data_IF_277225228053
#
_entry.id   IF_277225228053
#
_cell.length_a   1.000
_cell.length_b   1.000
_cell.length_c   1.000
_cell.angle_alpha   90.00
_cell.angle_beta   90.00
_cell.angle_gamma   90.00
#
_symmetry.space_group_name_H-M   'P 1'
#
loop_
_entity.id
_entity.type
_entity.pdbx_description
1 polymer ?
#
# COMPACT_ATOMS: atom_id res chain seq x y z
N UNK A 1 20.60 12.45 -25.09
CA UNK A 1 20.69 11.68 -23.60
C UNK A 1 20.12 12.56 -22.77
N UNK A 2 19.72 13.48 -22.60
CA UNK A 2 18.86 14.78 -21.49
C UNK A 2 17.37 14.42 -21.64
N UNK A 3 16.78 14.03 -22.43
CA UNK A 3 15.50 13.46 -23.07
C UNK A 3 15.11 12.32 -22.20
N UNK A 4 16.06 11.26 -22.45
CA UNK A 4 15.61 10.00 -21.23
C UNK A 4 15.77 10.38 -19.45
N UNK A 5 16.78 11.16 -19.79
CA UNK A 5 16.73 11.42 -18.25
C UNK A 5 16.07 12.27 -17.72
N UNK A 6 15.44 13.22 -17.71
CA UNK A 6 14.04 14.46 -18.27
C UNK A 6 12.70 12.86 -17.78
N UNK A 7 12.61 12.17 -18.71
CA UNK A 7 11.76 11.09 -18.81
C UNK A 7 11.86 10.01 -17.58
N UNK A 8 12.98 9.81 -17.17
CA UNK A 8 13.01 8.70 -15.87
C UNK A 8 12.68 9.44 -14.77
N UNK A 9 13.18 11.44 -14.41
CA UNK A 9 13.05 12.11 -13.26
C UNK A 9 10.83 12.22 -13.53
N UNK A 10 10.29 12.35 -14.41
CA UNK A 10 9.02 12.60 -14.41
C UNK A 10 8.09 11.03 -14.22
N UNK A 11 8.87 9.97 -14.47
CA UNK A 11 7.89 8.94 -14.15
C UNK A 11 8.48 8.60 -12.57
N UNK A 12 9.95 8.92 -11.70
CA UNK A 12 9.47 8.98 -10.30
C UNK A 12 8.86 10.27 -9.46
N UNK A 13 8.36 11.18 -10.19
CA UNK A 13 7.64 12.21 -9.71
C UNK A 13 6.22 11.69 -9.96
N UNK A 14 5.98 10.83 -10.79
CA UNK A 14 4.81 10.39 -11.34
C UNK A 14 3.98 8.98 -9.87
N UNK A 15 5.45 8.28 -10.21
CA UNK A 15 5.23 7.27 -9.15
C UNK A 15 4.99 7.40 -7.79
N UNK A 16 5.70 8.83 -7.06
CA UNK A 16 5.29 9.03 -5.80
C UNK A 16 3.81 9.51 -6.32
N UNK A 17 3.19 10.89 -6.72
CA UNK A 17 2.50 10.93 -6.86
C UNK A 17 0.81 10.27 -6.66
N UNK A 18 1.32 8.93 -7.57
CA UNK A 18 0.37 8.27 -7.82
C UNK A 18 0.12 7.34 -6.51
N UNK A 19 1.28 7.06 -5.69
CA UNK A 19 0.93 6.49 -4.05
C UNK A 19 0.32 7.38 -3.42
N UNK A 20 0.99 8.86 -3.32
CA UNK A 20 -0.10 9.44 -2.24
C UNK A 20 -1.52 10.13 -2.85
N UNK A 21 -1.86 10.02 -3.98
CA UNK A 21 -3.02 10.93 -4.74
C UNK A 21 -4.14 9.56 -4.96
N UNK A 22 -3.67 8.18 -5.38
CA UNK A 22 -4.41 7.27 -5.73
C UNK A 22 -4.18 6.14 -4.87
N UNK A 23 -3.35 5.66 -4.40
CA UNK A 23 -3.51 4.26 -3.56
C UNK A 23 -3.72 4.75 -1.64
N UNK A 24 -2.80 5.68 -1.39
CA UNK A 24 -3.29 5.95 0.40
C UNK A 24 -4.85 6.24 0.31
N UNK A 25 -5.37 7.26 -0.55
CA UNK A 25 -6.82 7.46 -0.57
C UNK A 25 -7.54 6.28 -0.58
N UNK A 26 -7.08 5.68 -1.77
CA UNK A 26 -7.64 3.78 -2.00
C UNK A 26 -7.65 3.19 -1.05
N UNK A 27 -6.55 3.04 -0.26
CA UNK A 27 -6.22 2.70 1.09
C UNK A 27 -7.45 2.86 2.33
N UNK A 28 -7.65 4.22 2.58
CA UNK A 28 -8.27 4.65 3.38
C UNK A 28 -9.69 4.26 3.21
N UNK A 29 -10.32 4.45 1.82
CA UNK A 29 -11.68 3.79 1.30
C UNK A 29 -11.91 2.37 2.03
N UNK A 30 -10.72 1.72 1.17
CA UNK A 30 -10.90 0.09 2.17
C UNK A 30 -10.78 -0.49 3.41
N UNK A 31 -10.15 0.62 4.25
CA UNK A 31 -10.23 0.46 5.56
C UNK A 31 -11.95 0.79 6.23
N UNK A 32 -12.58 1.90 5.39
CA UNK A 32 -14.13 2.06 5.45
C UNK A 32 -14.88 1.32 5.13
N UNK A 33 -14.42 0.16 3.81
CA UNK A 33 -15.26 -0.56 3.33
C UNK A 33 -15.28 -1.60 4.04
N UNK A 34 -13.86 -1.85 4.83
CA UNK A 34 -13.71 -3.26 5.47
C UNK A 34 -14.61 -3.02 6.89
N UNK A 35 -14.98 -1.70 7.81
CA UNK A 35 -15.21 -1.42 8.81
C UNK A 35 -16.88 -1.60 8.42
N UNK A 36 -17.15 -1.08 7.77
CA UNK A 36 -18.82 -1.76 6.67
C UNK A 36 -18.69 -3.26 6.70
N UNK A 37 -18.23 -3.99 6.26
CA UNK A 37 -18.32 -5.60 6.08
C UNK A 37 -17.99 -5.92 7.40
N UNK A 38 -17.35 -5.93 8.10
CA UNK A 38 -16.90 -6.23 9.64
C UNK A 38 -18.84 -6.29 10.49
N UNK A 39 -19.35 -4.80 10.59
CA UNK A 39 -20.51 -4.55 10.84
C UNK A 39 -21.68 -5.53 10.76
N UNK A 40 -21.70 -5.70 9.35
CA UNK A 40 -22.27 -6.52 8.50
C UNK A 40 -22.68 -7.85 8.66
N UNK A 41 -21.15 -8.59 8.92
CA UNK A 41 -21.48 -9.71 9.25
C UNK A 41 -21.69 -10.00 10.78
N UNK A 42 -21.04 -8.90 11.54
CA UNK A 42 -21.37 -8.99 13.22
C UNK A 42 -23.63 -8.54 13.10
N UNK A 43 -23.65 -7.76 12.29
CA UNK A 43 -25.36 -8.24 12.02
C UNK A 43 -26.16 -9.77 11.74
N UNK A 44 -25.62 -10.33 10.26
CA UNK A 44 -25.83 -11.39 10.35
C UNK A 44 -25.59 -12.47 11.39
N UNK A 45 -24.76 -12.38 12.08
CA UNK A 45 -24.68 -13.19 12.88
C UNK A 45 -25.67 -12.96 14.18
N UNK A 46 -25.66 -11.92 14.33
CA UNK A 46 -26.74 -12.06 15.34
C UNK A 46 -27.96 -12.37 15.55
N UNK A 47 -28.82 -11.97 13.75
CA UNK A 47 -29.94 -12.22 13.89
C UNK A 47 -29.73 -13.84 13.65
N UNK A 48 -28.78 -14.38 12.62
CA UNK A 48 -28.67 -15.99 12.50
C UNK A 48 -28.98 -16.64 14.12
N UNK A 49 -28.29 -16.15 14.87
CA UNK A 49 -28.49 -16.84 16.78
C UNK A 49 -30.07 -16.70 16.93
N UNK A 50 -30.42 -15.40 16.78
CA UNK A 50 -31.94 -14.92 17.31
C UNK A 50 -32.93 -15.77 16.15
N UNK A 51 -32.44 -16.70 15.34
CA UNK A 51 -33.58 -17.62 14.18
C UNK A 51 -33.16 -18.67 14.75
N UNK A 52 -32.00 -19.30 14.86
CA UNK A 52 -31.68 -20.52 15.24
C UNK A 52 -32.07 -20.94 17.24
N UNK A 53 -31.80 -19.88 17.76
CA UNK A 53 -32.76 -19.68 19.20
C UNK A 53 -34.30 -20.08 19.47
N UNK A 54 -35.07 -19.81 18.03
CA UNK A 54 -36.66 -20.03 18.08
C UNK A 54 -36.64 -21.28 17.35
N UNK A 55 -35.68 -21.94 16.58
CA UNK A 55 -35.55 -23.31 15.76
C UNK A 55 -35.26 -24.10 17.33
N UNK A 56 -34.72 -23.89 18.54
CA UNK A 56 -34.42 -24.40 19.99
C UNK A 56 -35.71 -24.88 20.07
N UNK A 57 -36.31 -23.52 20.08
CA UNK A 57 -37.43 -23.67 20.91
C UNK A 57 -38.64 -24.57 20.91
N UNK A 58 -38.73 -24.64 19.31
CA UNK A 58 -39.60 -25.68 18.50
C UNK A 58 -39.04 -26.77 18.80
N UNK A 59 -37.75 -27.34 18.44
CA UNK A 59 -36.90 -28.46 18.97
C UNK A 59 -37.84 -28.96 20.19
N UNK A 60 -37.35 -27.94 21.52
CA UNK A 60 -38.17 -28.48 22.80
C UNK A 60 -39.34 -28.66 23.20
N UNK A 61 -40.24 -28.13 22.25
CA UNK A 61 -41.89 -28.00 22.25
C UNK A 61 -41.84 -29.46 21.68
N UNK A 62 -41.61 -29.97 20.76
CA UNK A 62 -41.34 -31.35 20.45
C UNK A 62 -41.03 -32.20 21.06
N UNK A 63 -40.07 -31.89 21.34
CA UNK A 63 -39.36 -32.99 22.18
C UNK A 63 -39.80 -33.51 23.77
N UNK A 64 -41.39 -33.02 23.81
CA UNK A 64 -41.99 -33.26 24.96
C UNK A 64 -43.21 -34.10 24.35
N UNK A 65 -43.14 -34.35 23.02
CA UNK A 65 -44.18 -35.40 22.48
C UNK A 65 -44.19 -36.60 22.52
N UNK A 66 -45.04 -37.35 22.46
CA UNK A 66 -44.82 -39.00 22.22
C UNK A 66 -43.97 -39.76 21.42
N UNK A 67 -44.62 -38.46 20.00
CA UNK A 67 -44.63 -39.06 18.65
C UNK A 67 -43.16 -37.82 17.73
N UNK A 68 -42.80 -37.15 18.77
CA UNK A 68 -41.68 -36.62 17.45
C UNK A 68 -40.39 -36.33 18.28
N UNK A 69 -41.07 -36.49 19.46
CA UNK A 69 -39.37 -36.53 20.83
C UNK A 69 -38.13 -36.52 19.75
N UNK A 70 -37.92 -37.14 19.27
CA UNK A 70 -36.71 -37.40 18.52
C UNK A 70 -36.22 -36.42 17.20
N UNK A 71 -36.79 -35.92 16.54
CA UNK A 71 -37.01 -35.05 16.06
C UNK A 71 -37.00 -33.53 16.68
N UNK A 72 -37.53 -33.13 17.81
CA UNK A 72 -37.15 -32.22 19.16
C UNK A 72 -35.72 -32.21 18.92
N UNK A 73 -35.27 -33.27 19.49
CA UNK A 73 -33.79 -33.76 19.85
C UNK A 73 -32.66 -32.99 18.77
N UNK A 74 -32.97 -33.70 17.26
CA UNK A 74 -32.84 -33.31 15.93
C UNK A 74 -32.82 -32.04 15.98
N UNK A 75 -33.72 -30.99 16.06
CA UNK A 75 -33.73 -29.39 15.78
C UNK A 75 -33.26 -28.36 17.05
N UNK A 76 -32.86 -28.89 18.09
CA UNK A 76 -31.89 -28.31 18.67
C UNK A 76 -30.73 -28.67 18.66
N UNK A 77 -30.32 -29.81 18.09
CA UNK A 77 -28.66 -29.95 18.32
C UNK A 77 -28.07 -29.30 16.51
N UNK A 78 -29.20 -29.06 15.43
CA UNK A 78 -28.80 -28.20 13.94
C UNK A 78 -29.21 -27.06 14.51
N UNK A 79 -29.89 -26.16 15.82
CA UNK A 79 -29.21 -25.28 16.22
C UNK A 79 -28.01 -24.79 16.97
N UNK A 80 -27.60 -26.01 17.19
CA UNK A 80 -26.64 -25.71 18.57
C UNK A 80 -25.19 -25.83 17.60
N UNK A 81 -25.38 -26.62 16.22
CA UNK A 81 -24.43 -26.51 15.11
C UNK A 81 -24.23 -25.32 14.66
N UNK A 82 -25.61 -24.41 14.07
CA UNK A 82 -25.10 -23.29 13.47
C UNK A 82 -25.07 -22.15 14.28
N UNK A 83 -25.32 -22.30 16.00
CA UNK A 83 -24.83 -21.03 16.44
C UNK A 83 -23.42 -21.41 16.75
N UNK A 84 -22.94 -22.69 16.87
CA UNK A 84 -20.92 -22.64 16.81
C UNK A 84 -20.61 -22.15 15.61
N UNK A 85 -21.23 -22.39 14.12
CA UNK A 85 -20.27 -22.15 13.26
C UNK A 85 -20.93 -20.20 12.94
N UNK A 86 -21.61 -19.73 13.60
CA UNK A 86 -22.08 -18.49 13.70
C UNK A 86 -20.87 -17.54 15.06
N UNK A 87 -20.45 -18.75 16.08
CA UNK A 87 -19.49 -17.99 16.90
C UNK A 87 -18.10 -18.22 16.03
N UNK A 88 -17.50 -19.15 15.76
CA UNK A 88 -16.38 -19.36 15.26
C UNK A 88 -16.36 -18.06 14.16
N UNK A 89 -17.43 -17.75 13.20
CA UNK A 89 -17.50 -16.87 12.44
C UNK A 89 -16.89 -15.47 13.07
N UNK A 90 -17.89 -15.30 14.07
CA UNK A 90 -17.35 -13.59 14.63
C UNK A 90 -15.76 -13.77 15.14
N UNK A 91 -15.14 -14.72 15.80
CA UNK A 91 -13.80 -14.88 15.83
C UNK A 91 -12.76 -15.16 14.43
N UNK A 92 -13.24 -15.29 13.78
CA UNK A 92 -12.52 -14.98 12.40
C UNK A 92 -12.69 -13.57 11.73
N UNK A 93 -13.84 -12.60 12.15
CA UNK A 93 -13.88 -11.45 11.64
C UNK A 93 -13.34 -10.95 12.98
N UNK A 94 -13.38 -11.05 14.13
CA UNK A 94 -12.24 -10.40 15.17
C UNK A 94 -10.88 -10.34 14.57
N UNK A 95 -9.88 -11.55 13.98
CA UNK A 95 -8.85 -11.43 12.87
C UNK A 95 -8.90 -10.57 12.24
N UNK A 96 -9.92 -10.45 11.05
CA UNK A 96 -9.96 -9.75 10.40
C UNK A 96 -9.73 -8.11 10.63
N UNK A 97 -10.54 -7.95 12.17
CA UNK A 97 -10.14 -6.39 11.99
C UNK A 97 -8.44 -6.02 12.58
N UNK A 98 -8.01 -7.02 13.27
CA UNK A 98 -6.93 -6.60 14.04
C UNK A 98 -5.64 -7.01 13.53
N UNK A 99 -5.79 -7.46 12.28
CA UNK A 99 -4.62 -8.18 11.76
C UNK A 99 -4.76 -7.36 10.19
N UNK A 100 -6.03 -7.34 9.65
CA UNK A 100 -5.84 -6.67 8.62
C UNK A 100 -6.25 -5.22 8.30
N UNK A 101 -7.27 -5.07 9.47
CA UNK A 101 -7.95 -3.60 9.25
C UNK A 101 -7.21 -2.34 10.07
N UNK A 102 -7.12 -2.63 11.33
CA UNK A 102 -6.36 -1.93 11.87
C UNK A 102 -5.05 -1.71 11.74
N UNK A 103 -4.44 -2.75 10.95
CA UNK A 103 -3.21 -2.50 10.20
C UNK A 103 -2.81 -1.94 9.05
N UNK A 104 -4.11 -1.82 8.46
CA UNK A 104 -4.03 -0.83 7.39
C UNK A 104 -4.18 0.73 7.61
N UNK A 105 -4.74 0.66 8.81
CA UNK A 105 -5.33 2.38 9.04
C UNK A 105 -3.75 2.52 9.40
N UNK A 106 -3.25 2.11 10.18
CA UNK A 106 -2.00 2.11 11.09
C UNK A 106 -1.04 2.61 9.94
N UNK A 107 -1.02 1.77 8.83
CA UNK A 107 0.13 2.02 7.71
C UNK A 107 -0.52 3.37 6.84
N UNK A 108 -1.56 3.09 6.57
CA UNK A 108 -2.03 4.51 5.84
C UNK A 108 -1.60 6.03 6.19
N UNK A 109 -1.80 5.85 7.91
CA UNK A 109 -1.58 7.01 8.46
C UNK A 109 0.01 7.46 8.65
N UNK A 110 1.07 6.46 8.75
CA UNK A 110 2.40 6.82 8.45
C UNK A 110 2.69 6.90 7.31
N UNK A 111 2.08 6.70 6.25
CA UNK A 111 2.50 6.39 4.89
C UNK A 111 2.75 7.45 4.80
N UNK A 112 1.03 8.73 4.65
CA UNK A 112 1.24 10.20 4.65
C UNK A 112 2.45 10.71 4.30
N UNK A 113 2.50 10.66 5.64
CA UNK A 113 3.63 11.20 6.32
C UNK A 113 5.21 11.16 5.97
N UNK A 114 5.29 10.08 5.69
CA UNK A 114 6.29 9.12 5.13
C UNK A 114 6.33 9.71 4.02
N UNK A 115 5.68 9.16 3.02
CA UNK A 115 5.93 9.93 1.51
C UNK A 115 5.63 10.88 0.91
N UNK A 116 5.73 11.70 1.82
CA UNK A 116 5.58 13.27 1.36
C UNK A 116 6.58 13.71 1.90
N UNK A 117 7.49 13.45 2.92
CA UNK A 117 9.10 13.80 3.21
C UNK A 117 9.97 13.06 2.34
N UNK A 118 9.47 11.93 1.75
CA UNK A 118 10.58 11.64 0.74
C UNK A 118 10.43 11.97 -0.34
N UNK A 119 9.20 12.20 -0.78
CA UNK A 119 9.00 12.56 -2.24
C UNK A 119 9.59 14.06 -2.36
N UNK A 120 9.25 14.94 -0.87
CA UNK A 120 10.18 16.57 -1.13
C UNK A 120 11.42 16.36 -0.50
N UNK A 121 12.31 15.46 -0.16
CA UNK A 121 13.85 15.01 -0.41
C UNK A 121 13.91 15.07 -1.59
N UNK A 122 13.58 14.14 -2.61
CA UNK A 122 13.92 13.65 -3.48
C UNK A 122 14.06 15.08 -4.40
N UNK A 123 12.56 16.11 -4.48
CA UNK A 123 12.41 16.93 -5.65
C UNK A 123 13.58 18.26 -4.87
N UNK A 124 13.77 18.11 -3.62
CA UNK A 124 14.59 19.47 -3.10
C UNK A 124 16.09 18.51 -3.61
N UNK A 125 16.66 17.45 -3.42
CA UNK A 125 18.03 17.34 -3.89
C UNK A 125 17.86 17.30 -5.50
N UNK A 126 17.02 16.87 -6.54
CA UNK A 126 17.14 16.94 -8.21
C UNK A 126 17.13 18.41 -8.66
N UNK A 127 16.53 18.99 -7.69
CA UNK A 127 16.55 20.85 -7.58
C UNK A 127 17.92 21.35 -7.50
N UNK A 128 18.31 21.11 -6.14
CA UNK A 128 19.93 21.43 -6.02
C UNK A 128 20.96 20.85 -7.07
N UNK A 129 20.58 19.53 -7.30
CA UNK A 129 21.58 18.94 -8.36
C UNK A 129 21.59 19.90 -9.89
N UNK A 130 20.28 20.17 -10.13
CA UNK A 130 20.46 20.53 -11.62
C UNK A 130 20.71 22.00 -11.48
N UNK A 131 20.27 22.81 -10.04
CA UNK A 131 21.09 24.57 -10.35
C UNK A 131 22.42 24.16 -10.38
N UNK A 132 23.09 23.22 -9.82
CA UNK A 132 24.72 23.33 -9.65
C UNK A 132 25.25 22.84 -11.27
N UNK A 133 24.62 21.95 -11.77
CA UNK A 133 24.94 21.62 -13.01
C UNK A 133 24.45 22.84 -13.94
N UNK A 134 23.49 23.92 -14.10
CA UNK A 134 22.93 24.50 -15.15
C UNK A 134 24.27 26.08 -14.26
N UNK A 135 24.46 25.94 -13.58
CA UNK A 135 25.89 27.13 -13.33
C UNK A 135 26.59 26.95 -13.59
N UNK A 136 27.20 25.31 -13.70
CA UNK A 136 28.85 24.74 -14.69
C UNK A 136 28.38 25.13 -16.03
N UNK A 137 26.93 24.74 -16.44
CA UNK A 137 27.59 25.30 -17.72
C UNK A 137 27.64 26.40 -17.94
N UNK A 138 26.65 27.43 -17.54
CA UNK A 138 26.66 29.03 -17.64
C UNK A 138 28.45 29.29 -17.63
N UNK A 139 29.26 28.97 -16.16
CA UNK A 139 30.25 28.98 -16.26
C UNK A 139 31.15 28.99 -18.01
N UNK A 140 30.91 27.74 -17.90
CA UNK A 140 31.55 27.50 -18.92
C UNK A 140 31.34 28.38 -20.49
N UNK A 141 30.06 28.61 -20.66
CA UNK A 141 29.72 29.44 -21.74
C UNK A 141 30.19 30.47 -21.70
N UNK A 142 30.23 31.93 -20.40
CA UNK A 142 31.18 32.74 -20.28
C UNK A 142 32.73 32.75 -20.42
N UNK A 143 33.24 31.37 -20.14
CA UNK A 143 34.74 31.08 -20.08
C UNK A 143 35.45 30.95 -21.65
N UNK A 144 34.24 30.25 -22.61
CA UNK A 144 34.48 30.05 -24.34
C UNK A 144 34.56 31.36 -24.74
N UNK A 145 33.65 32.42 -23.95
CA UNK A 145 33.14 34.17 -25.00
C UNK A 145 34.15 34.48 -24.48
N UNK A 146 35.15 34.37 -23.37
CA UNK A 146 36.83 35.25 -23.42
C UNK A 146 37.37 34.38 -23.57
N UNK A 147 37.90 33.46 -24.21
CA UNK A 147 38.88 32.38 -24.59
C UNK A 147 39.08 32.92 -26.47
N UNK A 148 37.82 33.74 -27.06
CA UNK A 148 37.87 34.46 -28.67
C UNK A 148 39.08 35.39 -28.58
N UNK A 149 39.91 36.06 -27.53
CA UNK A 149 40.57 36.55 -27.90
C UNK A 149 41.92 36.26 -27.88
N UNK A 150 42.96 37.03 -27.83
CA UNK A 150 44.39 36.80 -27.52
C UNK A 150 45.09 36.46 -26.65
N UNK A 151 44.85 35.33 -26.39
CA UNK A 151 45.90 34.03 -25.11
C UNK A 151 44.75 33.04 -25.24
N UNK A 152 44.83 32.59 -26.21
CA UNK A 152 43.99 31.27 -26.65
C UNK A 152 44.42 29.65 -25.17
N UNK A 153 45.75 29.34 -25.67
CA UNK A 153 46.04 28.07 -24.91
C UNK A 153 46.11 28.66 -23.13
N UNK A 154 45.93 29.17 -22.47
CA UNK A 154 45.84 29.66 -21.08
C UNK A 154 44.32 29.13 -20.59
N UNK A 155 43.42 29.24 -21.22
CA UNK A 155 42.03 29.63 -21.20
C UNK A 155 41.19 27.74 -21.96
N UNK A 156 42.19 27.29 -22.51
CA UNK A 156 42.66 25.81 -22.81
C UNK A 156 42.44 24.80 -22.00
N UNK A 157 43.30 25.36 -21.12
CA UNK A 157 43.27 24.08 -19.90
C UNK A 157 42.23 24.43 -18.63
N UNK A 158 41.53 25.68 -18.43
CA UNK A 158 40.51 25.76 -17.63
C UNK A 158 39.15 25.39 -18.13
N UNK A 159 39.07 25.04 -19.24
CA UNK A 159 38.01 24.93 -20.46
C UNK A 159 38.02 23.56 -19.93
N UNK A 160 38.57 22.90 -20.34
CA UNK A 160 39.11 21.20 -19.90
C UNK A 160 38.69 20.82 -18.85
N UNK A 161 39.11 21.31 -17.88
CA UNK A 161 38.69 21.34 -16.20
C UNK A 161 37.24 21.55 -15.65
N UNK A 162 37.04 22.29 -16.35
CA UNK A 162 35.27 22.92 -16.63
C UNK A 162 34.35 21.41 -16.93
N UNK A 163 34.53 21.61 -18.45
CA UNK A 163 34.45 20.20 -19.25
C UNK A 163 34.29 18.69 -18.47
N UNK A 164 35.18 18.44 -17.78
CA UNK A 164 35.50 17.30 -16.91
C UNK A 164 34.98 17.76 -15.62
N UNK A 165 34.50 18.59 -15.01
CA UNK A 165 33.65 19.41 -14.26
C UNK A 165 32.29 18.83 -14.28
N UNK A 166 31.78 19.21 -15.20
CA UNK A 166 30.66 19.59 -15.79
C UNK A 166 30.35 17.86 -16.23
N UNK A 167 30.91 16.87 -16.38
CA UNK A 167 30.47 15.90 -17.03
C UNK A 167 30.88 14.56 -15.66
N UNK A 168 31.61 14.85 -14.83
CA UNK A 168 30.83 14.22 -13.31
C UNK A 168 29.95 14.89 -13.15
N UNK A 169 29.55 15.73 -13.22
CA UNK A 169 27.91 16.17 -12.21
C UNK A 169 27.01 15.67 -13.28
N UNK A 170 27.43 15.43 -14.29
CA UNK A 170 26.12 14.98 -15.29
C UNK A 170 26.00 13.40 -14.74
N UNK A 171 26.85 12.81 -14.61
CA UNK A 171 27.08 11.55 -14.37
C UNK A 171 26.51 11.06 -12.92
N UNK A 172 26.68 11.96 -12.16
CA UNK A 172 26.19 11.91 -10.59
C UNK A 172 24.57 12.71 -10.42
N UNK A 173 24.39 12.92 -11.72
CA UNK A 173 22.83 13.42 -11.98
C UNK A 173 21.94 12.62 -12.23
N UNK A 174 22.16 11.34 -13.33
CA UNK A 174 22.26 10.08 -13.90
C UNK A 174 21.71 9.19 -13.18
N UNK A 175 22.97 9.49 -12.08
CA UNK A 175 22.75 8.34 -11.44
C UNK A 175 21.70 8.20 -10.27
N UNK A 176 21.79 9.82 -9.75
CA UNK A 176 20.82 9.80 -8.37
C UNK A 176 19.40 10.02 -9.30
N UNK A 177 18.92 10.49 -10.59
CA UNK A 177 17.44 9.97 -11.47
C UNK A 177 17.41 8.62 -11.46
N UNK A 178 18.18 7.46 -11.58
CA UNK A 178 18.17 6.28 -11.67
C UNK A 178 18.19 5.77 -10.39
N UNK A 179 18.65 5.95 -9.31
CA UNK A 179 18.95 5.38 -8.04
C UNK A 179 17.43 5.77 -7.39
N UNK A 180 16.95 7.37 -7.83
CA UNK A 180 15.39 7.93 -7.29
C UNK A 180 14.14 6.72 -8.32
N UNK A 181 14.33 7.12 -9.62
CA UNK A 181 13.40 6.22 -9.91
C UNK A 181 13.15 4.64 -9.25
N UNK A 182 14.62 3.93 -9.15
CA UNK A 182 14.22 2.81 -8.66
C UNK A 182 13.41 2.94 -6.95
N UNK A 183 14.26 3.39 -6.27
CA UNK A 183 13.56 3.29 -4.86
C UNK A 183 11.85 3.46 -5.20
N UNK A 184 11.32 4.58 -5.92
CA UNK A 184 10.61 5.25 -6.02
C UNK A 184 9.24 4.14 -6.74
N UNK A 185 10.20 2.87 -7.66
CA UNK A 185 9.08 1.79 -7.89
C UNK A 185 9.14 0.80 -6.85
N UNK A 186 10.37 0.78 -5.75
CA UNK A 186 10.28 -0.02 -4.64
C UNK A 186 9.02 0.25 -3.37
N UNK A 187 8.97 1.84 -3.18
CA UNK A 187 8.40 1.78 -2.69
C UNK A 187 6.55 1.88 -2.91
N UNK A 188 6.02 1.60 -4.38
CA UNK A 188 5.22 1.45 -4.92
C UNK A 188 4.81 -0.23 -4.43
N UNK A 189 5.43 -0.61 -5.34
CA UNK A 189 5.54 -2.51 -4.51
C UNK A 189 5.46 -3.01 -3.64
N UNK A 190 6.17 -2.08 -2.38
CA UNK A 190 6.20 -2.78 -1.74
C UNK A 190 4.54 -2.23 -0.93
N UNK A 191 4.03 -1.43 -1.10
CA UNK A 191 2.42 -1.26 -0.40
C UNK A 191 1.71 -2.27 -1.23
N UNK A 192 1.89 -2.30 -2.35
CA UNK A 192 1.32 -3.68 -3.00
C UNK A 192 1.25 -4.86 -2.34
N UNK A 193 2.48 -5.34 -2.08
CA UNK A 193 3.17 -6.15 -1.26
C UNK A 193 2.13 -6.60 -0.19
N UNK A 194 1.94 -5.53 1.04
CA UNK A 194 1.42 -5.42 1.93
C UNK A 194 0.08 -5.51 1.95
N UNK A 195 -0.55 -4.96 0.87
CA UNK A 195 -1.90 -5.35 0.69
C UNK A 195 -2.19 -7.08 0.26
N UNK A 196 -1.56 -7.38 -0.38
CA UNK A 196 -1.72 -8.86 -0.85
C UNK A 196 -1.35 -9.79 0.24
N UNK A 197 -0.21 -9.32 0.85
CA UNK A 197 0.07 -10.18 2.20
C UNK A 197 -1.15 -10.40 3.32
N UNK A 198 -1.86 -9.22 3.59
CA UNK A 198 -2.73 -9.19 3.85
C UNK A 198 -4.15 -9.68 3.94
N UNK A 199 -4.45 -9.60 2.60
CA UNK A 199 -5.52 -10.40 1.84
C UNK A 199 -5.34 -11.86 2.05
N UNK A 200 -4.38 -12.62 1.85
CA UNK A 200 -3.84 -13.69 1.82
C UNK A 200 -3.91 -14.48 2.65
N UNK A 201 -3.06 -13.34 3.82
CA UNK A 201 -3.55 -13.97 5.51
C UNK A 201 -5.11 -14.04 6.15
N UNK A 202 -5.89 -13.64 5.33
CA UNK A 202 -7.38 -13.29 5.92
C UNK A 202 -7.84 -14.45 5.16
N UNK A 203 -7.49 -14.44 3.68
CA UNK A 203 -7.73 -15.81 2.86
C UNK A 203 -8.07 -16.78 3.40
N UNK A 204 -6.79 -17.29 3.96
CA UNK A 204 -5.70 -18.74 4.42
C UNK A 204 -6.62 -18.73 5.63
N UNK A 205 -7.58 -17.74 6.73
CA UNK A 205 -7.95 -17.97 8.15
C UNK A 205 -9.79 -18.06 7.57
N UNK A 206 -10.17 -17.07 6.60
CA UNK A 206 -11.51 -17.75 6.35
C UNK A 206 -11.84 -19.22 5.44
N UNK A 207 -10.62 -20.04 4.91
CA UNK A 207 -10.61 -21.30 4.16
C UNK A 207 -10.87 -22.15 5.35
N UNK A 208 -9.75 -22.23 6.44
CA UNK A 208 -9.57 -22.58 7.69
C UNK A 208 -10.72 -22.54 8.47
N UNK A 209 -11.90 -21.59 8.32
CA UNK A 209 -13.26 -21.73 8.65
C UNK A 209 -13.78 -22.32 8.00
N UNK A 210 -14.13 -22.71 6.98
CA UNK A 210 -14.94 -23.18 6.22
C UNK A 210 -14.75 -24.34 6.19
N UNK A 211 -13.48 -25.15 6.29
CA UNK A 211 -13.00 -26.54 6.86
C UNK A 211 -13.49 -27.07 7.84
N UNK A 212 -13.28 -25.97 8.81
CA UNK A 212 -13.56 -26.21 10.07
C UNK A 212 -15.18 -26.42 10.21
N UNK A 213 -15.85 -25.74 9.81
CA UNK A 213 -17.25 -25.90 9.47
C UNK A 213 -18.19 -26.91 8.27
N UNK A 214 -17.60 -27.59 7.60
CA UNK A 214 -17.90 -28.20 6.44
C UNK A 214 -17.49 -29.99 7.13
N UNK A 215 -16.85 -30.06 8.07
CA UNK A 215 -16.26 -31.41 8.73
C UNK A 215 -16.71 -31.58 10.22
#
# INVERSE_FOLDING_TARGET
>A
MSRTTEDVNKLTESTYKNVMEQFNPGLRNLVNLGKSYEKAVTAMTFAGKTYFDAVSKIGENAAVSPVSRELGVVLMEISEVHKKVQLELEETFKKFHRELITELEKKTDMDIKYMNATFKRYQSEHKFKQDFLDKSQADLKKLRRKSQGKHSSKYEVKENECMETISSRQTDMQRFIAEGCKEALLEEKRRFCFLVDKHCAFTYQLTAFHDKVTH
#
